data_IF_794370613205
#
_entry.id   IF_794370613205
#
_cell.length_a   1.000
_cell.length_b   1.000
_cell.length_c   1.000
_cell.angle_alpha   90.00
_cell.angle_beta   90.00
_cell.angle_gamma   90.00
#
_symmetry.space_group_name_H-M   'P 1'
#
loop_
_entity.id
_entity.type
_entity.pdbx_description
1 polymer ?
#
# COMPACT_ATOMS: atom_id res chain seq x y z
N UNK A 1 37.12 10.34 -65.67
CA UNK A 1 36.15 9.14 -65.96
C UNK A 1 36.22 8.69 -64.38
N UNK A 2 36.81 8.47 -63.84
CA UNK A 2 37.83 7.71 -62.81
C UNK A 2 37.82 8.05 -61.71
N UNK A 3 38.34 9.66 -61.65
CA UNK A 3 37.96 10.73 -60.17
C UNK A 3 36.16 11.35 -60.15
N UNK A 4 35.31 11.19 -61.34
CA UNK A 4 33.57 11.37 -60.91
C UNK A 4 33.41 10.48 -60.52
N UNK A 5 33.98 8.78 -60.62
CA UNK A 5 33.09 7.79 -60.23
C UNK A 5 33.59 7.67 -58.87
N UNK A 6 34.97 8.10 -58.29
CA UNK A 6 35.50 7.94 -57.12
C UNK A 6 35.15 9.15 -56.13
N UNK A 7 34.79 10.67 -56.53
CA UNK A 7 33.81 10.87 -55.96
C UNK A 7 32.35 10.91 -55.49
N UNK A 8 31.48 10.44 -56.71
CA UNK A 8 30.42 9.95 -56.32
C UNK A 8 30.49 8.68 -55.38
N UNK A 9 31.45 7.77 -55.60
CA UNK A 9 31.29 6.97 -54.55
C UNK A 9 31.69 7.24 -52.87
N UNK A 10 32.47 8.41 -52.85
CA UNK A 10 33.08 8.91 -51.57
C UNK A 10 31.44 9.35 -50.98
N UNK A 11 30.81 10.45 -52.37
CA UNK A 11 29.65 10.93 -51.15
C UNK A 11 28.64 10.20 -50.79
N UNK A 12 28.24 8.61 -51.53
CA UNK A 12 27.47 7.83 -51.41
C UNK A 12 27.76 7.40 -49.83
N UNK A 13 29.00 7.02 -49.59
CA UNK A 13 29.59 6.53 -48.42
C UNK A 13 29.23 7.30 -47.54
N UNK A 14 29.84 8.72 -47.43
CA UNK A 14 29.27 9.48 -46.56
C UNK A 14 27.69 10.08 -46.32
N UNK A 15 27.01 9.56 -47.11
CA UNK A 15 25.29 9.33 -47.37
C UNK A 15 24.95 8.70 -46.31
N UNK A 16 25.61 7.15 -46.71
CA UNK A 16 25.28 5.83 -46.52
C UNK A 16 25.61 6.66 -44.43
N UNK A 17 26.48 6.75 -44.07
CA UNK A 17 27.15 7.29 -42.33
C UNK A 17 26.31 8.00 -42.13
N UNK A 18 25.76 9.07 -42.29
CA UNK A 18 24.68 10.30 -42.15
C UNK A 18 23.54 9.05 -42.04
N UNK A 19 23.00 8.84 -42.86
CA UNK A 19 21.65 7.94 -42.96
C UNK A 19 21.47 6.58 -41.69
N UNK A 20 23.25 6.12 -41.57
CA UNK A 20 22.97 5.20 -40.25
C UNK A 20 22.83 6.21 -38.95
N UNK A 21 23.97 7.47 -38.91
CA UNK A 21 23.67 7.82 -37.21
C UNK A 21 22.63 8.76 -37.30
N UNK A 22 21.83 9.05 -38.86
CA UNK A 22 20.30 9.64 -38.31
C UNK A 22 19.59 8.51 -37.66
N UNK A 23 19.73 7.10 -38.67
CA UNK A 23 18.84 5.77 -37.73
C UNK A 23 18.96 5.63 -36.21
N UNK A 24 19.81 5.85 -35.59
CA UNK A 24 20.81 5.85 -34.27
C UNK A 24 20.00 6.39 -33.89
N UNK A 25 20.09 7.98 -34.13
CA UNK A 25 19.20 8.97 -33.66
C UNK A 25 17.66 8.69 -32.45
N UNK A 26 17.10 8.27 -34.12
CA UNK A 26 15.82 7.76 -34.15
C UNK A 26 15.02 7.08 -33.35
N UNK A 27 16.27 5.95 -33.37
CA UNK A 27 15.91 4.50 -32.33
C UNK A 27 16.17 5.06 -30.71
N UNK A 28 17.47 6.04 -30.63
CA UNK A 28 17.28 6.49 -29.00
C UNK A 28 16.69 7.48 -28.76
N UNK A 29 15.81 8.85 -29.55
CA UNK A 29 15.34 9.33 -29.52
C UNK A 29 13.43 8.53 -29.08
N UNK A 30 13.16 7.17 -29.85
CA UNK A 30 12.44 6.23 -29.25
C UNK A 30 12.30 5.84 -28.06
N UNK A 31 13.53 5.16 -27.53
CA UNK A 31 13.45 4.36 -26.25
C UNK A 31 13.60 5.47 -25.33
N UNK A 32 14.15 6.89 -25.64
CA UNK A 32 13.82 7.81 -24.72
C UNK A 32 12.29 8.21 -24.46
N UNK A 33 11.69 8.35 -25.67
CA UNK A 33 10.62 8.60 -24.97
C UNK A 33 9.33 7.76 -24.51
N UNK A 34 9.92 6.07 -24.30
CA UNK A 34 9.48 5.17 -23.70
C UNK A 34 9.42 4.98 -22.28
N UNK A 35 10.87 5.49 -22.23
CA UNK A 35 11.33 5.84 -20.53
C UNK A 35 10.93 7.10 -19.96
N UNK A 36 10.46 8.25 -20.90
CA UNK A 36 9.25 9.34 -20.13
C UNK A 36 8.24 8.79 -19.80
N UNK A 37 7.75 7.92 -20.47
CA UNK A 37 6.13 7.84 -20.32
C UNK A 37 6.05 6.62 -19.20
N UNK A 38 6.97 5.76 -19.11
CA UNK A 38 7.18 4.75 -17.62
C UNK A 38 7.54 5.79 -16.41
N UNK A 39 8.31 6.83 -16.56
CA UNK A 39 8.30 7.71 -15.73
C UNK A 39 6.95 8.76 -15.51
N UNK A 40 6.64 9.17 -16.36
CA UNK A 40 4.80 10.08 -16.20
C UNK A 40 3.88 9.39 -15.17
N UNK A 41 3.99 7.66 -16.11
CA UNK A 41 3.41 6.90 -15.06
C UNK A 41 3.26 6.73 -13.64
N UNK A 42 4.63 6.48 -13.14
CA UNK A 42 5.55 6.27 -11.98
C UNK A 42 5.50 8.30 -10.97
N UNK A 43 5.66 9.05 -11.36
CA UNK A 43 5.30 10.18 -11.15
C UNK A 43 3.95 10.37 -10.76
N UNK A 44 2.80 10.45 -11.83
CA UNK A 44 1.32 10.48 -11.49
C UNK A 44 0.90 9.34 -10.18
N UNK A 45 1.72 8.54 -9.98
CA UNK A 45 1.06 7.44 -9.13
C UNK A 45 1.48 8.04 -7.47
N UNK A 46 2.59 8.15 -7.68
CA UNK A 46 3.56 8.96 -6.94
C UNK A 46 3.14 10.22 -5.88
N UNK A 47 1.72 11.10 -6.96
CA UNK A 47 1.84 12.47 -6.74
C UNK A 47 0.62 12.17 -6.40
N UNK A 48 -0.36 11.13 -6.76
CA UNK A 48 -2.04 11.30 -6.31
C UNK A 48 -1.90 10.53 -4.97
N UNK A 49 -0.89 9.51 -4.67
CA UNK A 49 -0.50 8.73 -3.81
C UNK A 49 -0.05 9.35 -2.16
N UNK A 50 0.91 10.25 -2.49
CA UNK A 50 1.26 11.40 -1.83
C UNK A 50 -0.02 11.87 -1.32
N UNK A 51 -0.78 13.05 -2.05
CA UNK A 51 -1.92 14.13 -1.71
C UNK A 51 -2.62 13.33 -0.74
N UNK A 52 -3.30 12.15 -1.21
CA UNK A 52 -4.22 11.32 -0.99
C UNK A 52 -3.52 10.47 0.90
N UNK A 53 -2.61 10.42 1.03
CA UNK A 53 -1.98 9.87 2.35
C UNK A 53 -1.62 11.14 3.04
N UNK A 54 -1.41 12.49 2.62
CA UNK A 54 -1.72 13.57 3.09
C UNK A 54 -2.22 14.28 4.46
N UNK A 55 -3.40 13.71 4.31
CA UNK A 55 -4.42 14.05 5.36
C UNK A 55 -4.22 12.96 6.10
N UNK A 56 -3.54 11.47 6.16
CA UNK A 56 -3.53 10.75 7.34
C UNK A 56 -2.26 10.83 7.95
N UNK A 57 -0.91 10.61 6.99
CA UNK A 57 0.49 10.11 7.60
C UNK A 57 1.04 11.45 8.36
N UNK A 58 0.49 12.56 8.23
CA UNK A 58 0.96 13.59 9.11
C UNK A 58 2.24 14.42 8.00
N UNK A 59 2.55 15.26 8.30
CA UNK A 59 3.68 16.18 7.58
C UNK A 59 4.80 15.63 7.87
N UNK A 60 5.65 15.71 9.34
CA UNK A 60 7.08 14.79 9.38
C UNK A 60 7.12 13.31 9.04
N UNK A 61 6.05 12.71 8.52
CA UNK A 61 5.84 11.26 7.27
C UNK A 61 6.50 11.64 6.61
N UNK A 62 5.61 12.36 5.85
CA UNK A 62 5.53 13.05 3.79
C UNK A 62 6.56 13.66 3.83
N UNK A 63 7.00 14.52 4.54
CA UNK A 63 8.36 15.55 4.06
C UNK A 63 9.57 15.11 2.86
N UNK A 64 9.97 13.49 3.92
CA UNK A 64 10.89 13.03 3.35
C UNK A 64 10.28 12.28 1.52
N UNK A 65 9.09 12.27 1.78
CA UNK A 65 9.07 11.58 0.26
C UNK A 65 8.25 12.69 -0.47
N UNK A 66 8.07 13.86 -0.20
CA UNK A 66 7.99 15.10 -0.87
C UNK A 66 9.48 15.21 -1.26
N UNK A 67 10.40 15.25 -0.65
CA UNK A 67 12.04 15.59 -0.93
C UNK A 67 12.18 14.75 -2.07
N UNK A 68 12.09 13.80 -1.97
CA UNK A 68 12.22 12.49 -3.36
C UNK A 68 11.66 12.90 -4.57
N UNK A 69 10.75 13.38 -4.27
CA UNK A 69 9.37 13.77 -5.36
C UNK A 69 10.00 15.14 -6.02
N UNK A 70 10.35 16.43 -5.59
CA UNK A 70 11.24 17.33 -6.00
C UNK A 70 12.32 16.78 -6.46
N UNK A 71 13.35 15.96 -5.89
CA UNK A 71 14.80 15.94 -6.50
C UNK A 71 13.83 15.31 -7.46
N UNK A 72 13.44 14.21 -7.78
CA UNK A 72 12.60 13.48 -9.17
C UNK A 72 12.28 14.33 -9.86
N UNK A 73 11.99 15.76 -9.68
CA UNK A 73 11.28 16.76 -10.53
C UNK A 73 12.69 17.60 -11.23
N UNK A 74 13.32 17.60 -10.55
CA UNK A 74 14.96 18.09 -10.57
C UNK A 74 15.60 17.52 -11.56
N UNK A 75 15.98 16.36 -11.38
CA UNK A 75 16.25 15.42 -12.47
C UNK A 75 15.49 15.81 -13.72
N UNK A 76 14.05 15.66 -13.74
CA UNK A 76 13.68 15.58 -15.19
C UNK A 76 13.81 17.11 -15.66
N UNK A 77 13.50 18.11 -15.12
CA UNK A 77 14.07 19.70 -16.00
C UNK A 77 15.72 19.05 -16.27
N UNK A 78 16.43 18.89 -15.81
CA UNK A 78 17.53 18.75 -16.27
C UNK A 78 18.06 17.90 -16.71
N UNK A 79 17.01 16.75 -17.75
CA UNK A 79 17.08 15.59 -18.04
C UNK A 79 16.43 16.64 -19.77
N UNK A 80 15.40 17.10 -19.78
CA UNK A 80 14.71 17.98 -20.56
C UNK A 80 15.58 19.19 -21.08
N UNK A 81 16.55 19.95 -20.26
CA UNK A 81 17.50 20.84 -20.42
C UNK A 81 18.54 20.26 -21.39
N UNK A 82 19.37 19.53 -20.93
CA UNK A 82 20.25 18.17 -21.88
C UNK A 82 19.75 18.20 -23.21
N UNK A 83 18.58 17.87 -23.41
CA UNK A 83 17.96 16.60 -24.91
C UNK A 83 17.42 18.18 -25.27
N UNK A 84 17.00 19.91 -25.35
CA UNK A 84 16.95 21.25 -25.57
C UNK A 84 17.82 21.73 -26.03
N UNK A 85 19.39 21.88 -25.59
CA UNK A 85 20.11 22.26 -25.86
C UNK A 85 21.60 21.44 -26.77
N UNK A 86 20.73 20.33 -27.40
CA UNK A 86 21.39 19.33 -28.08
C UNK A 86 22.43 18.96 -27.65
N UNK A 87 23.01 18.86 -26.07
CA UNK A 87 23.77 18.00 -25.67
C UNK A 87 23.77 16.65 -25.41
N UNK A 88 22.47 16.15 -25.01
CA UNK A 88 22.93 14.42 -25.03
C UNK A 88 20.94 14.84 -25.28
N UNK A 89 20.86 13.59 -26.70
CA UNK A 89 20.17 13.21 -27.24
C UNK A 89 19.44 11.80 -26.60
N UNK A 90 20.26 10.95 -26.06
CA UNK A 90 20.50 9.74 -25.29
C UNK A 90 20.55 9.50 -23.41
N UNK A 91 18.95 10.37 -23.43
CA UNK A 91 18.87 10.41 -21.89
C UNK A 91 18.01 9.12 -21.42
N UNK A 92 17.86 8.10 -21.77
CA UNK A 92 16.79 6.96 -21.85
C UNK A 92 17.79 6.31 -20.60
N UNK A 93 19.14 6.54 -20.07
CA UNK A 93 19.50 5.69 -18.79
C UNK A 93 18.88 6.94 -17.75
N UNK A 94 19.14 8.14 -18.08
CA UNK A 94 18.86 9.53 -16.49
C UNK A 94 17.89 8.98 -16.23
N UNK A 95 16.36 8.86 -17.37
CA UNK A 95 15.48 8.85 -17.05
C UNK A 95 14.90 7.71 -16.79
N UNK A 96 15.29 6.21 -17.01
CA UNK A 96 15.56 5.23 -16.20
C UNK A 96 15.81 4.86 -14.99
N UNK A 97 17.02 6.06 -14.77
CA UNK A 97 17.35 6.30 -12.97
C UNK A 97 16.55 6.99 -12.33
N UNK A 98 15.91 8.22 -12.88
CA UNK A 98 15.05 8.91 -12.20
C UNK A 98 13.89 8.30 -12.07
N UNK A 99 13.35 7.26 -12.85
CA UNK A 99 12.09 6.41 -13.15
C UNK A 99 12.03 5.50 -11.87
N UNK A 100 13.29 5.10 -11.55
CA UNK A 100 13.63 4.17 -10.12
C UNK A 100 13.41 4.69 -9.06
N UNK A 101 14.02 5.92 -9.07
CA UNK A 101 13.75 7.52 -7.79
C UNK A 101 12.45 7.27 -7.34
N UNK A 102 11.58 7.54 -8.44
CA UNK A 102 10.04 7.62 -8.24
C UNK A 102 9.30 6.28 -7.82
N UNK A 103 9.70 5.45 -8.25
CA UNK A 103 9.24 4.32 -7.64
C UNK A 103 10.07 4.07 -6.33
N UNK A 104 11.21 4.37 -6.04
CA UNK A 104 11.51 4.01 -4.43
C UNK A 104 10.98 4.95 -3.77
N UNK A 105 10.59 5.83 -3.84
CA UNK A 105 10.07 7.16 -3.41
C UNK A 105 8.32 6.88 -2.98
N UNK A 106 7.62 5.81 -4.07
CA UNK A 106 5.97 5.43 -3.98
C UNK A 106 6.55 4.31 -3.17
N UNK A 107 7.82 3.12 -2.98
CA UNK A 107 7.99 2.01 -2.50
C UNK A 107 7.77 2.85 -0.47
N UNK A 108 8.94 3.70 -0.33
CA UNK A 108 9.02 4.37 1.07
C UNK A 108 7.66 5.38 1.69
N UNK A 109 6.25 5.33 0.75
CA UNK A 109 5.33 5.55 0.82
C UNK A 109 4.64 4.70 1.37
N UNK A 110 4.64 3.90 0.77
CA UNK A 110 3.80 2.28 1.10
C UNK A 110 4.27 1.66 2.39
N UNK A 111 5.88 1.60 2.47
CA UNK A 111 6.46 1.33 4.09
C UNK A 111 5.68 1.89 5.13
N UNK A 112 5.48 3.78 5.15
CA UNK A 112 5.29 4.55 5.73
C UNK A 112 3.59 4.03 6.39
N UNK A 113 2.57 3.90 5.09
CA UNK A 113 1.21 4.08 4.75
C UNK A 113 0.98 2.47 5.90
N UNK A 114 1.79 1.32 5.89
CA UNK A 114 1.36 0.23 5.88
C UNK A 114 1.23 0.15 7.90
N UNK A 115 1.89 0.28 8.66
CA UNK A 115 1.91 0.70 9.87
C UNK A 115 0.64 1.40 10.04
N UNK A 116 0.85 2.84 9.59
CA UNK A 116 -0.70 3.74 10.06
C UNK A 116 -1.88 2.86 9.88
N UNK A 117 -2.18 1.74 8.29
CA UNK A 117 -3.49 1.19 8.31
C UNK A 117 -3.42 0.46 9.17
N UNK A 118 -2.24 -1.08 9.45
CA UNK A 118 -2.36 -1.48 10.48
C UNK A 118 -2.79 -1.41 12.10
N UNK A 119 -2.21 0.17 12.58
CA UNK A 119 -2.36 0.57 13.45
C UNK A 119 -4.46 0.75 13.20
N UNK A 120 -4.71 1.19 12.46
CA UNK A 120 -5.96 1.51 12.41
C UNK A 120 -7.02 0.56 12.38
N UNK A 121 -6.49 -0.59 11.84
CA UNK A 121 -7.46 -2.20 12.28
C UNK A 121 -7.07 -2.62 12.94
N UNK A 122 -5.73 -2.33 13.91
CA UNK A 122 -5.63 -3.38 15.00
C UNK A 122 -6.90 -3.72 16.05
N UNK A 123 -7.71 -2.38 16.43
CA UNK A 123 -8.77 -2.89 17.60
C UNK A 123 -9.91 -3.36 16.93
N UNK A 124 -10.21 -3.71 15.49
CA UNK A 124 -10.97 -4.40 15.10
C UNK A 124 -10.69 -5.88 15.04
N UNK A 125 -8.90 -6.29 14.80
CA UNK A 125 -8.91 -7.41 14.96
C UNK A 125 -8.75 -8.11 16.51
N UNK A 126 -8.41 -6.94 16.76
CA UNK A 126 -8.58 -7.31 18.87
C UNK A 126 -9.75 -8.29 19.36
N UNK A 127 -11.09 -7.17 18.41
CA UNK A 127 -12.56 -7.66 18.77
C UNK A 127 -12.85 -8.56 18.27
N UNK A 128 -12.55 -8.73 17.49
CA UNK A 128 -12.83 -10.36 15.99
C UNK A 128 -12.40 -11.33 17.00
N UNK A 129 -10.88 -11.31 17.78
CA UNK A 129 -10.53 -12.31 18.44
C UNK A 129 -11.56 -12.98 19.48
N UNK A 130 -11.77 -11.80 20.24
CA UNK A 130 -12.37 -11.75 21.19
C UNK A 130 -13.91 -12.54 21.03
N UNK A 131 -14.25 -12.12 20.04
CA UNK A 131 -16.00 -12.08 19.92
C UNK A 131 -15.65 -13.54 18.39
N UNK A 132 -14.59 -14.56 18.65
CA UNK A 132 -14.55 -15.29 17.26
C UNK A 132 -15.88 -17.01 17.92
N UNK A 133 -15.51 -16.91 19.00
CA UNK A 133 -16.43 -17.94 19.94
C UNK A 133 -17.91 -17.78 19.70
N UNK A 134 -18.29 -16.86 19.51
CA UNK A 134 -19.52 -16.31 19.54
C UNK A 134 -20.95 -16.83 18.75
N UNK A 135 -21.66 -17.23 19.30
CA UNK A 135 -22.84 -18.00 18.33
C UNK A 135 -23.17 -16.97 17.55
N UNK A 136 -23.62 -15.76 17.83
CA UNK A 136 -23.88 -14.73 17.02
C UNK A 136 -22.82 -14.14 16.07
N UNK A 137 -21.81 -14.38 16.22
CA UNK A 137 -20.58 -14.25 15.36
C UNK A 137 -20.66 -15.13 14.39
N UNK A 138 -20.48 -16.09 14.78
CA UNK A 138 -20.28 -17.51 13.86
C UNK A 138 -21.52 -17.45 12.30
N UNK A 139 -22.50 -17.44 12.61
CA UNK A 139 -23.49 -16.45 11.22
C UNK A 139 -22.66 -15.80 10.57
N UNK A 140 -22.31 -14.62 11.17
CA UNK A 140 -21.82 -13.58 10.08
C UNK A 140 -19.84 -13.75 10.08
N UNK A 141 -19.80 -14.67 10.14
CA UNK A 141 -17.99 -15.18 10.14
C UNK A 141 -17.47 -15.28 8.95
N UNK A 142 -17.81 -15.53 7.84
CA UNK A 142 -17.73 -15.29 6.22
C UNK A 142 -17.28 -13.91 6.01
N UNK A 143 -18.38 -13.29 5.93
CA UNK A 143 -18.45 -11.83 6.02
C UNK A 143 -17.27 -11.20 6.80
N UNK A 144 -17.23 -11.00 7.58
CA UNK A 144 -15.99 -10.81 8.47
C UNK A 144 -15.11 -11.35 8.04
N UNK A 145 -15.00 -11.74 7.82
CA UNK A 145 -13.41 -12.67 6.97
C UNK A 145 -12.99 -12.17 5.80
N UNK A 146 -14.44 -12.26 5.22
CA UNK A 146 -13.86 -11.40 3.95
C UNK A 146 -13.96 -9.64 3.59
N UNK A 147 -14.54 -9.52 4.41
CA UNK A 147 -13.81 -7.40 4.96
C UNK A 147 -12.66 -7.31 5.33
N UNK A 148 -12.25 -8.19 6.27
CA UNK A 148 -10.85 -7.94 7.04
C UNK A 148 -9.82 -8.06 6.09
N UNK A 149 -10.10 -9.54 5.07
CA UNK A 149 -9.11 -9.60 3.61
C UNK A 149 -9.17 -8.53 3.27
N UNK A 150 -10.02 -7.95 2.37
CA UNK A 150 -10.16 -6.95 1.81
C UNK A 150 -9.53 -5.54 2.61
N UNK A 151 -9.68 -5.23 3.21
CA UNK A 151 -8.80 -4.40 4.17
C UNK A 151 -7.49 -4.45 4.55
N UNK A 152 -7.01 -5.90 4.53
CA UNK A 152 -5.67 -6.47 4.53
C UNK A 152 -5.07 -5.69 3.52
N UNK A 153 -5.70 -6.23 2.22
CA UNK A 153 -5.42 -5.94 0.78
C UNK A 153 -4.71 -4.10 0.56
N UNK A 154 -5.56 -3.60 0.84
CA UNK A 154 -5.58 -1.88 1.34
C UNK A 154 -4.73 -1.59 2.06
N UNK A 155 -4.19 -2.17 3.20
CA UNK A 155 -3.03 -1.98 4.27
C UNK A 155 -1.75 -2.39 3.63
N UNK A 156 -1.72 -3.13 2.03
CA UNK A 156 -0.18 -3.42 1.58
C UNK A 156 0.33 -2.22 0.65
N UNK A 157 -0.79 -0.93 0.39
CA UNK A 157 -0.49 -0.30 -0.90
C UNK A 157 -1.35 0.75 -0.14
N UNK A 158 -0.37 1.82 -0.60
CA UNK A 158 -0.99 3.00 -0.36
C UNK A 158 -2.09 3.62 -1.48
N UNK A 159 -3.34 4.49 -0.72
CA UNK A 159 -4.71 4.65 -1.58
C UNK A 159 -3.95 5.85 -2.58
N UNK A 160 -4.62 5.78 -4.23
CA UNK A 160 -4.13 6.59 -5.16
C UNK A 160 -5.13 7.14 -5.76
N UNK A 161 -6.45 7.26 -4.91
CA UNK A 161 -7.40 8.29 -5.18
C UNK A 161 -7.84 8.77 -3.62
N UNK A 162 -9.12 9.66 -3.61
CA UNK A 162 -9.73 9.73 -2.57
C UNK A 162 -11.21 8.69 -2.76
N UNK A 163 -11.18 7.89 -3.31
CA UNK A 163 -12.36 6.92 -3.47
C UNK A 163 -11.67 5.78 -2.93
N UNK A 164 -10.29 5.64 -3.19
CA UNK A 164 -9.87 4.30 -2.41
C UNK A 164 -9.63 4.37 -0.50
N UNK A 165 -9.57 5.50 -0.19
CA UNK A 165 -9.15 5.99 0.94
C UNK A 165 -10.50 6.03 1.63
N UNK A 166 -11.59 6.55 0.63
CA UNK A 166 -12.95 6.46 1.61
C UNK A 166 -13.51 4.92 1.30
N UNK A 167 -13.67 3.79 0.40
CA UNK A 167 -13.47 2.20 0.67
C UNK A 167 -12.36 2.17 1.83
N UNK A 168 -11.63 2.54 2.14
CA UNK A 168 -10.71 1.88 2.99
C UNK A 168 -11.72 2.22 4.45
N UNK A 169 -11.81 3.75 4.45
CA UNK A 169 -12.35 4.04 5.87
C UNK A 169 -13.90 3.43 6.17
N UNK A 170 -14.59 3.34 4.65
CA UNK A 170 -15.89 2.87 5.02
C UNK A 170 -15.90 1.58 5.25
N UNK A 171 -14.68 0.59 4.64
CA UNK A 171 -14.44 -0.98 5.37
C UNK A 171 -14.80 -0.88 6.81
N UNK A 172 -13.73 -0.30 7.26
CA UNK A 172 -13.11 0.23 8.66
C UNK A 172 -14.48 -0.13 9.52
N UNK A 173 -15.41 1.01 8.75
CA UNK A 173 -16.41 1.51 9.53
C UNK A 173 -17.84 0.80 9.69
N UNK A 174 -17.71 -0.01 8.28
CA UNK A 174 -18.28 -1.32 8.37
C UNK A 174 -17.86 -2.22 9.51
N UNK A 175 -16.83 -3.09 9.09
CA UNK A 175 -16.40 -4.01 10.35
C UNK A 175 -16.64 -3.46 11.88
N UNK A 176 -16.06 -2.50 11.92
CA UNK A 176 -16.70 -1.78 13.46
C UNK A 176 -18.01 -2.06 13.83
N UNK A 177 -18.96 -1.42 12.91
CA UNK A 177 -20.43 -1.64 13.26
C UNK A 177 -21.03 -3.27 13.31
N UNK A 178 -20.21 -4.12 12.30
CA UNK A 178 -20.93 -5.49 12.54
C UNK A 178 -19.76 -6.26 13.93
N UNK A 179 -19.11 -5.30 13.98
CA UNK A 179 -17.96 -5.60 15.55
C UNK A 179 -18.91 -5.04 16.43
N UNK A 180 -19.62 -4.00 16.49
CA UNK A 180 -20.03 -2.84 17.74
C UNK A 180 -20.93 -3.55 18.50
N UNK A 181 -22.16 -4.77 17.59
CA UNK A 181 -23.17 -5.49 18.59
C UNK A 181 -22.41 -6.20 19.45
N UNK A 182 -20.96 -6.39 19.61
CA UNK A 182 -20.02 -7.42 20.48
C UNK A 182 -19.20 -6.52 21.24
N UNK A 183 -18.94 -5.23 20.83
CA UNK A 183 -18.10 -4.23 21.23
C UNK A 183 -18.81 -3.35 22.56
N UNK A 184 -19.63 -3.19 22.78
CA UNK A 184 -20.91 -2.83 23.70
C UNK A 184 -21.04 -4.06 24.89
N UNK A 185 -20.05 -5.08 24.78
CA UNK A 185 -20.00 -5.94 25.84
C UNK A 185 -19.62 -4.89 27.45
N UNK A 186 -19.99 -5.75 28.50
CA UNK A 186 -19.31 -5.25 29.65
C UNK A 186 -18.04 -4.97 29.88
N UNK A 187 -17.29 -4.40 30.35
CA UNK A 187 -15.86 -4.89 30.16
C UNK A 187 -15.25 -5.88 31.47
N UNK A 188 -16.42 -6.61 32.75
CA UNK A 188 -16.37 -7.54 32.96
C UNK A 188 -16.01 -8.60 31.99
N UNK A 189 -17.14 -8.25 30.60
CA UNK A 189 -17.44 -9.92 30.18
C UNK A 189 -16.02 -10.01 28.93
N UNK A 190 -15.48 -8.32 28.46
CA UNK A 190 -14.50 -8.34 27.48
C UNK A 190 -13.39 -9.03 28.45
N UNK A 191 -12.88 -9.23 29.63
CA UNK A 191 -11.45 -9.04 30.27
C UNK A 191 -12.01 -10.68 30.35
N UNK A 192 -13.27 -11.52 30.82
CA UNK A 192 -13.49 -12.78 30.68
C UNK A 192 -13.39 -13.48 29.34
N UNK A 193 -13.83 -13.07 28.25
CA UNK A 193 -13.14 -13.74 26.74
C UNK A 193 -11.76 -13.03 26.75
N UNK A 194 -11.01 -12.30 26.94
CA UNK A 194 -9.86 -12.19 26.42
C UNK A 194 -9.18 -13.40 27.33
N UNK A 195 -9.27 -13.37 28.79
CA UNK A 195 -9.01 -14.57 29.50
C UNK A 195 -9.34 -16.00 28.49
N UNK A 196 -10.56 -16.03 27.86
CA UNK A 196 -10.64 -17.47 27.77
C UNK A 196 -9.15 -17.32 26.04
N UNK A 197 -9.85 -16.85 25.56
CA UNK A 197 -9.01 -16.62 24.16
C UNK A 197 -7.63 -16.92 24.59
N UNK A 198 -6.55 -16.01 25.67
CA UNK A 198 -5.82 -17.07 26.31
C UNK A 198 -5.33 -18.17 27.21
N UNK A 199 -6.43 -18.90 27.39
CA UNK A 199 -6.18 -20.32 27.62
C UNK A 199 -6.06 -19.84 29.46
N UNK A 200 -6.30 -18.83 29.87
CA UNK A 200 -5.95 -18.74 31.45
C UNK A 200 -7.76 -18.52 32.78
N UNK A 201 -9.02 -18.54 31.65
CA UNK A 201 -10.20 -18.71 32.05
C UNK A 201 -10.54 -19.62 32.97
N UNK A 202 -10.81 -19.35 34.08
CA UNK A 202 -11.21 -20.24 35.36
C UNK A 202 -12.77 -19.97 35.68
N UNK A 203 -12.46 -20.54 36.93
CA UNK A 203 -14.23 -20.61 37.26
C UNK A 203 -14.32 -19.39 38.62
N UNK A 204 -13.70 -19.11 38.79
CA UNK A 204 -13.51 -17.39 39.68
C UNK A 204 -13.63 -16.40 38.76
N UNK A 205 -13.52 -16.56 37.49
CA UNK A 205 -13.83 -15.07 36.38
C UNK A 205 -14.81 -15.28 35.77
N UNK A 206 -16.11 -16.25 36.74
CA UNK A 206 -17.76 -16.30 36.24
C UNK A 206 -18.21 -15.52 36.91
N UNK A 207 -18.02 -14.02 37.11
CA UNK A 207 -18.75 -13.27 37.99
C UNK A 207 -20.07 -12.99 37.80
N UNK A 208 -21.08 -12.70 38.34
CA UNK A 208 -22.62 -12.30 37.61
C UNK A 208 -23.16 -11.90 36.76
N UNK A 209 -22.20 -10.82 36.64
CA UNK A 209 -22.47 -9.72 34.86
C UNK A 209 -21.75 -11.05 34.25
N UNK A 210 -21.24 -11.89 33.84
CA UNK A 210 -20.11 -12.34 33.21
C UNK A 210 -21.57 -13.99 33.21
N UNK A 211 -22.01 -14.29 34.27
CA UNK A 211 -23.47 -15.46 33.83
C UNK A 211 -24.25 -15.28 33.79
N UNK A 212 -24.91 -14.23 34.05
CA UNK A 212 -26.38 -13.48 33.64
C UNK A 212 -25.90 -12.85 31.90
N UNK A 213 -24.96 -12.66 31.56
CA UNK A 213 -24.53 -12.58 29.84
C UNK A 213 -24.59 -14.03 29.17
N UNK A 214 -23.58 -14.90 30.03
CA UNK A 214 -23.30 -16.44 29.27
C UNK A 214 -25.08 -16.99 29.26
N UNK A 215 -25.64 -17.13 29.85
CA UNK A 215 -27.36 -17.98 30.13
C UNK A 215 -28.23 -17.04 29.09
N UNK A 216 -27.98 -15.45 29.44
CA UNK A 216 -29.18 -14.62 28.34
C UNK A 216 -28.61 -15.35 26.62
N UNK A 217 -27.68 -15.30 26.42
CA UNK A 217 -27.21 -15.81 25.02
C UNK A 217 -27.02 -17.54 24.73
N UNK A 218 -27.50 -18.26 25.65
CA UNK A 218 -27.06 -19.87 25.41
C UNK A 218 -25.74 -20.31 25.20
N UNK A 219 -24.99 -19.11 25.43
CA UNK A 219 -23.36 -19.47 25.29
C UNK A 219 -23.08 -20.51 25.90
N UNK A 220 -22.95 -20.93 26.94
CA UNK A 220 -22.08 -21.90 28.00
C UNK A 220 -21.43 -22.99 27.15
N UNK A 221 -22.13 -23.48 25.95
CA UNK A 221 -21.51 -24.46 25.56
C UNK A 221 -20.54 -23.94 24.41
N UNK A 222 -19.99 -22.39 24.37
CA UNK A 222 -19.06 -21.91 23.60
C UNK A 222 -17.51 -21.60 24.05
N UNK A 223 -17.70 -21.82 25.18
CA UNK A 223 -16.22 -21.75 25.81
C UNK A 223 -15.70 -23.25 26.80
N UNK A 224 -14.61 -23.23 26.67
CA UNK A 224 -13.80 -23.88 27.57
C UNK A 224 -13.11 -23.11 28.82
N UNK A 225 -13.57 -23.33 29.72
CA UNK A 225 -12.84 -23.62 31.00
C UNK A 225 -11.76 -24.07 31.33
N UNK A 226 -10.60 -23.77 31.60
CA UNK A 226 -9.51 -24.49 32.15
C UNK A 226 -9.74 -24.58 33.66
N UNK A 227 -9.79 -26.04 34.12
CA UNK A 227 -9.52 -26.15 35.48
C UNK A 227 -7.95 -26.07 36.27
N UNK A 228 -7.53 -25.25 36.67
CA UNK A 228 -6.05 -25.26 36.97
C UNK A 228 -6.37 -26.24 38.28
N UNK A 229 -4.97 -27.31 37.88
CA UNK A 229 -4.77 -28.39 38.46
C UNK A 229 -4.01 -27.78 39.19
N UNK A 230 -4.70 -27.56 41.17
CA UNK A 230 -3.64 -27.53 42.12
C UNK A 230 -2.34 -28.81 42.21
N UNK A 231 -1.00 -27.94 42.23
CA UNK A 231 -0.38 -28.79 42.13
C UNK A 231 -0.07 -29.05 43.58
N UNK A 232 -0.57 -30.21 44.70
CA UNK A 232 -0.32 -30.22 45.86
C UNK A 232 1.50 -30.56 45.56
#
# INVERSE_FOLDING_TARGET
>A
MITALLNDTRAKIELAKRLKDAQSEVKAIEVTRTELEKLLDAARQLAAATEVCRGRLGEEIIAPVLAQAMAVAQEVQASRKRFAEGTSRRENLALYNTGRKAQAALKDLGDRWQPYAQAQLAPYEELRRLVTYLPEVAASEHEIQQLVAQIRAQVSRPPQSAAQLEQFDGRLADLGRRLERVARLPDEVRSFLMKVVEGRATLADLTPPVRSWVEQGGRADSFSIVFAARRD
#
